data_IF_035974675417
#
_entry.id   IF_035974675417
#
_cell.length_a   1.000
_cell.length_b   1.000
_cell.length_c   1.000
_cell.angle_alpha   90.00
_cell.angle_beta   90.00
_cell.angle_gamma   90.00
#
_symmetry.space_group_name_H-M   'P 1'
#
loop_
_entity.id
_entity.type
_entity.pdbx_description
1 polymer ?
#
# COMPACT_ATOMS: atom_id res chain seq x y z
N UNK A 1 -21.35 -18.77 -16.70
CA UNK A 1 -21.21 -18.05 -15.33
C UNK A 1 -19.81 -17.67 -15.16
N UNK A 2 -20.35 -16.33 -15.56
CA UNK A 2 -18.91 -15.56 -15.00
C UNK A 2 -19.10 -15.36 -13.73
N UNK A 3 -18.55 -16.05 -12.19
CA UNK A 3 -18.37 -15.72 -10.92
C UNK A 3 -18.14 -14.24 -10.94
N UNK A 4 -19.10 -13.39 -9.91
CA UNK A 4 -18.92 -12.44 -9.80
C UNK A 4 -17.62 -11.94 -9.07
N UNK A 5 -16.44 -11.78 -9.28
CA UNK A 5 -15.12 -11.87 -8.85
C UNK A 5 -15.13 -10.93 -7.31
N UNK A 6 -15.38 -11.67 -6.30
CA UNK A 6 -15.62 -11.09 -4.88
C UNK A 6 -14.73 -10.19 -5.13
N UNK A 7 -14.52 -8.25 -4.49
CA UNK A 7 -13.54 -7.68 -5.24
C UNK A 7 -12.28 -8.18 -3.79
N UNK A 8 -10.80 -7.70 -4.53
CA UNK A 8 -10.15 -8.05 -3.95
C UNK A 8 -10.11 -7.05 -2.42
N UNK A 9 -10.60 -5.89 -2.04
CA UNK A 9 -10.58 -5.12 -1.31
C UNK A 9 -12.14 -4.43 -1.59
N UNK A 10 -12.61 -3.59 -0.57
CA UNK A 10 -13.99 -3.17 -0.52
C UNK A 10 -13.69 -1.32 0.12
N UNK A 11 -13.65 -0.26 -0.77
CA UNK A 11 -12.97 1.16 -0.76
C UNK A 11 -14.65 1.45 0.02
N UNK A 12 -14.02 2.51 0.88
CA UNK A 12 -15.13 3.73 1.40
C UNK A 12 -14.32 5.13 1.35
N UNK A 13 -15.13 6.36 1.62
CA UNK A 13 -15.01 7.44 2.13
C UNK A 13 -14.21 7.37 3.63
N UNK A 14 -13.26 8.31 3.69
CA UNK A 14 -12.61 8.38 4.86
C UNK A 14 -11.55 9.59 5.10
N UNK A 15 -11.90 10.61 5.90
CA UNK A 15 -11.03 11.86 6.24
C UNK A 15 -11.16 12.86 4.85
N UNK A 16 -12.05 12.57 3.57
CA UNK A 16 -11.80 13.49 2.69
C UNK A 16 -11.11 12.51 1.81
N UNK A 17 -10.55 11.27 1.76
CA UNK A 17 -9.81 10.25 1.08
C UNK A 17 -10.53 9.24 1.03
N UNK A 18 -9.97 8.47 -0.29
CA UNK A 18 -10.73 6.99 0.54
C UNK A 18 -10.09 5.97 0.55
N UNK A 19 -10.51 5.14 1.65
CA UNK A 19 -10.22 4.31 2.55
C UNK A 19 -10.42 2.51 1.60
N UNK A 20 -9.23 1.99 1.73
CA UNK A 20 -9.52 0.38 1.46
C UNK A 20 -9.56 -0.57 2.89
N UNK A 21 -10.64 -1.25 3.24
CA UNK A 21 -10.80 -2.59 3.34
C UNK A 21 -9.92 -3.35 3.15
N UNK A 22 -9.15 -4.27 3.09
CA UNK A 22 -8.71 -5.03 2.71
C UNK A 22 -8.55 -6.64 3.84
N UNK A 23 -9.56 -7.59 3.65
CA UNK A 23 -9.90 -8.91 4.44
C UNK A 23 -8.77 -9.87 4.28
N UNK A 24 -8.68 -10.39 5.04
CA UNK A 24 -7.14 -11.20 4.79
C UNK A 24 -5.71 -10.97 4.35
N UNK A 25 -5.67 -9.53 4.06
CA UNK A 25 -4.47 -9.13 3.41
C UNK A 25 -4.24 -9.11 1.95
N UNK A 26 -5.14 -9.62 1.24
CA UNK A 26 -5.11 -9.93 -0.45
C UNK A 26 -4.16 -8.70 -1.07
N UNK A 27 -4.55 -7.68 -1.28
CA UNK A 27 -3.99 -6.54 -1.79
C UNK A 27 -2.44 -6.49 -1.33
N UNK A 28 -2.79 -6.48 0.26
CA UNK A 28 -1.17 -6.41 0.71
C UNK A 28 0.05 -7.70 0.16
N UNK A 29 -0.71 -8.71 0.14
CA UNK A 29 -0.08 -9.68 -0.42
C UNK A 29 0.54 -9.64 -1.90
N UNK A 30 -0.30 -9.37 -2.87
CA UNK A 30 -0.11 -8.03 -3.94
C UNK A 30 1.04 -7.40 -4.11
N UNK A 31 1.22 -7.13 -3.43
CA UNK A 31 2.19 -5.76 -3.32
C UNK A 31 3.50 -6.16 -2.54
N UNK A 32 4.04 -7.57 -2.02
CA UNK A 32 4.44 -8.12 -1.21
C UNK A 32 4.42 -7.39 0.60
N UNK A 33 3.71 -6.82 0.78
CA UNK A 33 3.65 -6.57 2.07
C UNK A 33 3.36 -7.16 3.14
N UNK A 34 3.57 -8.12 2.88
CA UNK A 34 2.89 -9.11 4.01
C UNK A 34 4.46 -10.19 4.69
N UNK A 35 4.37 -9.76 6.18
CA UNK A 35 5.67 -10.10 6.77
C UNK A 35 5.31 -11.23 7.23
N UNK A 36 5.21 -12.59 6.83
CA UNK A 36 4.95 -13.95 7.80
C UNK A 36 5.93 -14.11 9.10
N UNK A 37 4.91 -14.11 9.89
CA UNK A 37 5.65 -13.52 11.31
C UNK A 37 5.72 -15.44 12.11
N UNK A 38 6.83 -15.48 12.00
CA UNK A 38 7.54 -17.03 12.95
C UNK A 38 7.24 -17.44 13.95
N UNK A 39 6.63 -18.84 14.17
CA UNK A 39 5.98 -19.55 15.35
C UNK A 39 6.85 -18.91 16.70
N UNK A 40 7.89 -18.76 16.93
CA UNK A 40 8.55 -18.09 18.55
C UNK A 40 8.03 -16.82 18.98
N UNK A 41 7.73 -16.16 17.30
CA UNK A 41 7.78 -14.59 17.71
C UNK A 41 5.69 -14.54 17.81
N UNK A 42 5.16 -15.14 17.34
CA UNK A 42 3.64 -15.20 17.48
C UNK A 42 3.42 -15.89 18.97
N UNK A 43 4.19 -16.34 19.43
CA UNK A 43 3.72 -16.72 20.57
C UNK A 43 4.07 -15.45 21.86
N UNK A 44 5.43 -14.68 21.32
CA UNK A 44 5.51 -13.60 21.80
C UNK A 44 4.56 -12.40 21.87
N UNK A 45 3.34 -12.87 20.83
CA UNK A 45 2.49 -11.68 20.69
C UNK A 45 0.91 -12.56 21.17
N UNK A 46 0.92 -13.48 21.24
CA UNK A 46 -0.18 -13.84 22.17
C UNK A 46 0.35 -13.98 23.62
N UNK A 47 1.16 -14.01 24.10
CA UNK A 47 1.91 -13.51 25.64
C UNK A 47 1.19 -12.26 25.91
N UNK A 48 0.93 -11.26 25.14
CA UNK A 48 1.03 -10.38 25.36
C UNK A 48 -0.84 -9.48 24.81
N UNK A 49 -1.36 -10.73 24.71
CA UNK A 49 -3.20 -11.14 24.32
C UNK A 49 -3.24 -10.37 22.80
N UNK A 50 -2.28 -10.75 22.00
CA UNK A 50 -2.19 -10.47 20.56
C UNK A 50 -2.39 -11.93 20.25
N UNK A 51 -3.52 -12.25 19.31
CA UNK A 51 -3.22 -13.03 18.50
C UNK A 51 -3.27 -12.63 16.95
N UNK A 52 -2.28 -12.76 16.14
CA UNK A 52 -2.32 -12.41 14.70
C UNK A 52 -3.45 -12.85 14.03
N UNK A 53 -3.11 -13.98 13.97
CA UNK A 53 -4.64 -15.12 13.17
C UNK A 53 -5.92 -14.20 13.05
N UNK A 54 -6.32 -14.13 14.53
CA UNK A 54 -7.74 -13.48 14.77
C UNK A 54 -7.54 -11.88 14.35
N UNK A 55 -6.63 -11.20 14.24
CA UNK A 55 -6.35 -9.85 14.44
C UNK A 55 -6.49 -9.13 12.59
N UNK A 56 -6.08 -10.41 11.97
CA UNK A 56 -5.47 -10.56 10.07
C UNK A 56 -6.89 -11.00 9.99
N UNK A 57 -7.93 -11.71 10.58
CA UNK A 57 -9.29 -11.75 9.89
C UNK A 57 -8.60 -13.72 8.62
N UNK A 58 -8.33 -13.87 9.05
CA UNK A 58 -7.84 -15.15 8.21
C UNK A 58 -6.47 -16.55 9.08
N UNK A 59 -6.26 -17.58 8.51
CA UNK A 59 -5.55 -18.16 8.72
C UNK A 59 -4.40 -18.33 9.60
N UNK A 60 -3.45 -16.94 8.70
CA UNK A 60 -2.28 -16.41 8.65
C UNK A 60 -1.97 -15.32 9.57
N UNK A 61 -0.69 -16.02 10.03
CA UNK A 61 0.11 -14.61 11.27
C UNK A 61 0.85 -14.10 10.38
N UNK A 62 0.68 -12.62 10.05
CA UNK A 62 1.48 -11.63 9.50
C UNK A 62 1.38 -9.93 10.36
N UNK A 63 2.40 -9.44 9.81
CA UNK A 63 2.23 -8.20 9.94
C UNK A 63 2.37 -7.46 8.58
N UNK A 64 1.61 -6.69 8.88
CA UNK A 64 1.76 -5.80 6.78
C UNK A 64 3.02 -4.72 7.36
N UNK A 65 3.84 -4.72 6.48
CA UNK A 65 4.77 -3.89 6.24
C UNK A 65 4.78 -2.17 5.88
N UNK A 66 4.78 -1.27 6.44
CA UNK A 66 4.14 -0.17 5.72
C UNK A 66 4.84 0.36 4.23
N UNK A 67 4.05 1.12 3.56
CA UNK A 67 4.33 1.27 2.54
C UNK A 67 3.70 2.44 2.25
N UNK A 68 4.44 3.50 1.16
CA UNK A 68 3.78 4.85 0.32
C UNK A 68 3.87 4.76 -0.86
N UNK A 69 3.22 4.49 -2.13
CA UNK A 69 3.31 4.70 -3.59
C UNK A 69 2.91 6.11 -3.81
N UNK A 70 3.83 6.49 -4.45
CA UNK A 70 2.99 7.59 -5.26
C UNK A 70 2.85 7.21 -7.46
N UNK A 71 1.74 7.33 -7.75
CA UNK A 71 1.06 6.57 -8.61
C UNK A 71 1.04 7.91 -9.78
N UNK A 72 1.24 7.86 -10.86
CA UNK A 72 0.91 8.54 -11.95
C UNK A 72 -0.30 8.26 -12.34
N UNK A 73 -0.88 8.93 -13.54
CA UNK A 73 -2.08 9.01 -13.95
C UNK A 73 -2.05 7.91 -15.75
N UNK A 74 -0.80 7.63 -15.42
CA UNK A 74 -0.73 6.02 -16.14
C UNK A 74 -0.68 5.21 -15.41
N UNK A 75 -1.08 4.92 -14.43
CA UNK A 75 -1.05 3.60 -13.01
C UNK A 75 0.29 3.63 -12.95
N UNK A 76 1.38 4.08 -13.24
CA UNK A 76 2.80 3.44 -12.63
C UNK A 76 3.46 4.45 -11.88
N UNK A 77 3.99 3.47 -10.66
CA UNK A 77 4.78 4.27 -9.21
C UNK A 77 5.83 4.76 -10.03
N UNK A 78 5.32 6.28 -9.58
CA UNK A 78 6.71 6.94 -9.92
C UNK A 78 7.34 6.92 -8.72
N UNK A 79 7.05 6.98 -7.42
CA UNK A 79 7.75 6.96 -6.73
C UNK A 79 7.45 5.69 -5.37
N UNK A 80 8.17 5.13 -4.79
CA UNK A 80 8.00 3.97 -3.61
C UNK A 80 8.89 4.24 -2.50
N UNK A 81 8.26 4.02 -1.20
CA UNK A 81 8.77 3.82 0.01
C UNK A 81 8.07 2.63 0.80
N UNK A 82 9.18 1.96 1.16
CA UNK A 82 8.51 0.29 1.69
C UNK A 82 9.49 0.19 2.61
N UNK A 83 8.93 0.21 3.98
CA UNK A 83 10.59 -0.06 5.37
C UNK A 83 9.54 -1.32 6.03
N UNK A 84 10.41 -2.37 6.29
CA UNK A 84 9.90 -3.25 7.12
C UNK A 84 9.96 -3.18 8.75
N UNK A 85 11.13 -1.81 9.09
CA UNK A 85 10.57 -1.14 10.69
C UNK A 85 9.21 -0.45 10.41
N UNK A 86 8.36 -1.14 11.08
CA UNK A 86 6.97 -0.40 11.19
C UNK A 86 6.83 0.49 11.91
N UNK A 87 8.21 1.29 12.59
CA UNK A 87 8.42 2.62 13.16
C UNK A 87 8.36 3.52 12.28
N UNK A 88 9.45 3.42 11.08
CA UNK A 88 9.63 4.41 9.71
C UNK A 88 8.83 4.36 8.90
N UNK A 89 8.15 5.95 8.34
CA UNK A 89 7.18 5.85 7.61
C UNK A 89 7.88 6.73 6.49
N UNK A 90 7.10 7.26 5.46
CA UNK A 90 7.66 7.76 4.07
C UNK A 90 7.12 9.49 5.19
N UNK A 91 8.21 10.38 5.04
CA UNK A 91 7.65 11.82 5.28
C UNK A 91 7.52 12.37 4.28
N UNK A 92 6.07 13.31 5.22
CA UNK A 92 5.38 13.79 4.04
C UNK A 92 5.50 14.82 3.15
N UNK A 93 6.24 15.80 3.84
CA UNK A 93 7.13 16.53 2.74
C UNK A 93 7.68 15.80 1.82
N UNK A 94 8.15 15.00 1.30
CA UNK A 94 9.33 14.07 0.78
C UNK A 94 7.78 13.32 -0.15
N UNK A 95 6.94 12.56 0.12
CA UNK A 95 5.50 12.22 -0.69
C UNK A 95 5.19 13.46 -1.30
N UNK A 96 4.96 14.59 -1.02
CA UNK A 96 4.24 16.00 -1.55
C UNK A 96 5.32 16.59 -2.64
N UNK A 97 6.83 16.44 -2.40
CA UNK A 97 7.61 16.67 -3.32
C UNK A 97 7.34 15.77 -4.92
N UNK A 98 7.70 14.60 -4.44
CA UNK A 98 7.46 12.91 -4.87
C UNK A 98 6.63 13.62 -6.19
N UNK A 99 5.08 13.89 -5.80
CA UNK A 99 3.82 14.23 -6.37
C UNK A 99 4.10 15.49 -7.10
N UNK A 100 4.96 16.52 -6.76
CA UNK A 100 5.03 17.72 -7.65
C UNK A 100 6.06 17.25 -8.80
N UNK A 101 6.91 16.23 -8.55
CA UNK A 101 7.64 15.98 -9.95
C UNK A 101 7.33 15.09 -10.71
N UNK A 102 5.95 14.63 -10.44
CA UNK A 102 5.10 13.45 -11.27
C UNK A 102 4.81 14.56 -12.09
N UNK A 103 4.18 15.81 -12.21
CA UNK A 103 3.26 16.85 -12.29
C UNK A 103 4.01 17.52 -13.48
N UNK A 104 5.29 18.12 -12.77
CA UNK A 104 6.35 18.74 -14.00
C UNK A 104 6.80 18.13 -14.97
N UNK A 105 7.40 16.29 -14.63
CA UNK A 105 7.30 15.61 -16.05
C UNK A 105 6.71 15.73 -16.94
N UNK A 106 5.05 15.67 -16.57
CA UNK A 106 4.00 16.13 -17.61
C UNK A 106 3.76 17.18 -18.11
N UNK A 107 4.38 18.40 -17.40
CA UNK A 107 4.24 19.41 -18.08
C UNK A 107 5.50 19.88 -19.71
N UNK A 108 6.43 18.87 -18.91
CA UNK A 108 7.49 18.85 -19.89
C UNK A 108 7.25 18.32 -20.83
N UNK A 109 6.73 17.03 -21.05
CA UNK A 109 6.57 15.97 -21.52
C UNK A 109 5.55 16.61 -22.76
N UNK A 110 4.41 17.23 -21.96
CA UNK A 110 3.39 18.11 -23.30
C UNK A 110 4.02 19.22 -24.04
N UNK A 111 5.25 19.92 -23.19
CA UNK A 111 5.98 21.04 -24.24
C UNK A 111 6.90 20.40 -25.13
N UNK A 112 7.16 19.13 -25.02
CA UNK A 112 8.04 18.56 -25.80
C UNK A 112 7.03 17.91 -27.54
N UNK A 113 6.14 17.28 -26.83
CA UNK A 113 5.47 17.25 -27.83
C UNK A 113 4.65 18.17 -28.82
N UNK A 114 4.42 19.41 -28.21
CA UNK A 114 3.78 20.51 -28.65
C UNK A 114 4.67 21.36 -29.75
N UNK A 115 6.02 20.96 -29.50
CA UNK A 115 7.28 21.85 -30.46
C UNK A 115 7.07 20.87 -32.58
N UNK A 116 6.89 19.48 -31.80
CA UNK A 116 7.19 18.74 -33.20
C UNK A 116 6.06 19.04 -34.26
N UNK A 117 5.89 20.69 -34.38
CA UNK A 117 4.83 20.95 -35.70
C UNK A 117 6.10 22.20 -36.59
#
# INVERSE_FOLDING_TARGET
MLAQSDPLAVADAFEGLTRLSDPGAKVCQLFGLRYPVPGPLQAVYRARGIDLTDRNGGPTAFLPIPASYVIDQGGMAADAFVCPDHRDCAEPEAIVAAVGAVEGKREDDRRTLGHAR
#
